data_IF_405531437382
#
_entry.id   IF_405531437382
#
_cell.length_a   1.000
_cell.length_b   1.000
_cell.length_c   1.000
_cell.angle_alpha   90.00
_cell.angle_beta   90.00
_cell.angle_gamma   90.00
#
_symmetry.space_group_name_H-M   'P 1'
#
loop_
_entity.id
_entity.type
_entity.pdbx_description
1 polymer ?
#
# COMPACT_ATOMS: atom_id res chain seq x y z
N UNK A 1 -18.38 13.83 1.27
CA UNK A 1 -18.19 14.31 3.21
C UNK A 1 -16.32 13.78 2.79
N UNK A 2 -16.60 14.24 4.02
CA UNK A 2 -14.65 14.31 4.59
C UNK A 2 -14.42 13.11 4.57
N UNK A 3 -12.87 12.59 4.05
CA UNK A 3 -12.22 11.27 3.99
C UNK A 3 -12.43 10.24 5.57
N UNK A 4 -11.81 10.51 6.02
CA UNK A 4 -12.04 10.30 7.84
C UNK A 4 -13.55 9.61 7.63
N UNK A 5 -15.04 10.62 7.74
CA UNK A 5 -15.92 9.90 8.06
C UNK A 5 -16.49 8.90 6.78
N UNK A 6 -15.95 9.09 5.51
CA UNK A 6 -16.57 8.09 5.03
C UNK A 6 -15.91 6.96 4.21
N UNK A 7 -14.44 6.99 3.75
CA UNK A 7 -13.69 6.17 3.47
C UNK A 7 -13.68 4.87 4.05
N UNK A 8 -13.88 4.85 5.66
CA UNK A 8 -13.45 3.69 6.64
C UNK A 8 -14.55 2.82 6.15
N UNK A 9 -15.96 3.15 6.12
CA UNK A 9 -17.23 2.30 5.58
C UNK A 9 -17.33 2.41 4.39
N UNK A 10 -16.68 2.93 3.64
CA UNK A 10 -17.34 3.03 2.20
C UNK A 10 -17.60 1.89 1.41
N UNK A 11 -18.32 1.45 1.00
CA UNK A 11 -19.13 -0.10 0.53
C UNK A 11 -18.16 -0.71 -0.46
N UNK A 12 -16.96 -0.69 -0.66
CA UNK A 12 -15.93 -1.26 -1.26
C UNK A 12 -15.30 -2.08 -1.01
N UNK A 13 -15.25 -3.30 -1.85
CA UNK A 13 -14.97 -4.45 -1.61
C UNK A 13 -13.41 -4.63 -1.67
N UNK A 14 -13.15 -4.09 -3.38
CA UNK A 14 -11.61 -4.35 -3.84
C UNK A 14 -11.75 -3.21 -4.90
N UNK A 15 -10.55 -2.67 -4.99
CA UNK A 15 -9.82 -1.92 -5.96
C UNK A 15 -9.04 -2.30 -7.10
N UNK A 16 -9.02 -1.89 -8.10
CA UNK A 16 -8.14 -2.25 -9.35
C UNK A 16 -7.05 -1.39 -9.01
N UNK A 17 -7.89 0.27 -8.92
CA UNK A 17 -6.60 1.34 -9.11
C UNK A 17 -7.30 2.19 -7.89
N UNK A 18 -6.27 3.16 -6.67
CA UNK A 18 -6.32 3.53 -5.97
C UNK A 18 -5.80 4.95 -6.80
N UNK A 19 -6.53 6.41 -6.45
CA UNK A 19 -5.64 7.53 -7.32
C UNK A 19 -5.94 8.60 -6.08
N UNK A 20 -5.22 9.03 -5.42
CA UNK A 20 -4.72 10.07 -4.57
C UNK A 20 -4.70 11.37 -5.49
N UNK A 21 -5.32 12.48 -4.90
CA UNK A 21 -5.42 13.98 -5.37
C UNK A 21 -6.02 14.61 -4.03
N UNK A 22 -5.36 15.34 -2.93
CA UNK A 22 -5.85 15.62 -1.95
C UNK A 22 -4.98 16.22 -1.25
N UNK A 23 -3.73 16.80 -1.77
CA UNK A 23 -2.94 17.71 -0.88
C UNK A 23 -2.21 17.38 0.37
N UNK A 24 -2.95 17.27 1.04
CA UNK A 24 -2.73 17.39 2.52
C UNK A 24 -2.27 16.10 2.84
N UNK A 25 -1.20 16.21 4.12
CA UNK A 25 -1.40 15.02 4.94
C UNK A 25 -1.95 13.75 5.47
N UNK A 26 -2.94 14.67 6.39
CA UNK A 26 -4.20 13.85 6.43
C UNK A 26 -5.15 13.36 5.38
N UNK A 27 -5.34 13.92 4.36
CA UNK A 27 -6.24 13.53 3.85
C UNK A 27 -5.44 12.52 2.74
N UNK A 28 -4.26 12.48 2.91
CA UNK A 28 -3.43 11.33 2.11
C UNK A 28 -3.32 10.04 2.89
N UNK A 29 -3.19 10.43 3.98
CA UNK A 29 -3.10 9.29 5.27
C UNK A 29 -4.51 8.30 5.67
N UNK A 30 -5.44 9.48 5.49
CA UNK A 30 -7.14 9.12 5.93
C UNK A 30 -7.74 8.31 4.74
N UNK A 31 -7.18 8.26 3.52
CA UNK A 31 -7.46 7.24 1.94
C UNK A 31 -6.59 6.30 1.83
N UNK A 32 -5.29 6.33 1.97
CA UNK A 32 -4.81 5.22 2.44
C UNK A 32 -4.80 4.35 3.11
N UNK A 33 -4.88 4.72 4.56
CA UNK A 33 -5.55 4.11 5.59
C UNK A 33 -6.58 2.86 5.33
N UNK A 34 -7.72 3.64 4.97
CA UNK A 34 -8.72 3.12 4.93
C UNK A 34 -9.14 1.81 3.42
N UNK A 35 -8.26 3.04 2.08
CA UNK A 35 -8.34 2.22 0.75
C UNK A 35 -6.78 1.41 0.17
N UNK A 36 -6.31 1.79 0.78
CA UNK A 36 -5.00 0.45 -0.06
C UNK A 36 -5.18 -0.41 0.77
N UNK A 37 -5.59 -1.42 1.81
CA UNK A 37 -5.92 -2.36 1.47
C UNK A 37 -6.52 -3.11 1.17
N UNK A 38 -7.52 -2.38 0.37
CA UNK A 38 -8.88 -2.89 -0.65
C UNK A 38 -8.17 -2.54 -1.97
N UNK A 39 -6.82 -2.41 -2.18
CA UNK A 39 -6.38 -2.30 -3.77
C UNK A 39 -5.56 -4.14 -3.39
N UNK A 40 -6.37 -4.45 -4.40
CA UNK A 40 -5.93 -6.09 -5.25
C UNK A 40 -4.61 -6.37 -5.70
N UNK A 41 -3.77 -7.46 -5.53
CA UNK A 41 -2.31 -7.58 -6.16
C UNK A 41 -2.33 -7.23 -7.05
N UNK A 42 -1.36 -6.73 -7.71
CA UNK A 42 -1.19 -6.15 -9.05
C UNK A 42 -1.95 -5.03 -9.60
N UNK A 43 -2.95 -4.53 -8.29
CA UNK A 43 -3.62 -3.23 -8.81
C UNK A 43 -2.67 -2.13 -8.35
N UNK A 44 -2.71 -0.63 -8.73
CA UNK A 44 -2.29 0.58 -8.67
C UNK A 44 -2.64 1.32 -7.77
N UNK A 45 -1.84 1.92 -7.43
CA UNK A 45 -2.15 3.19 -6.20
C UNK A 45 -1.15 4.83 -7.25
N UNK A 46 -1.68 5.63 -7.44
CA UNK A 46 -1.47 6.78 -7.97
C UNK A 46 -1.54 7.94 -7.12
N UNK A 47 -0.44 8.48 -7.33
CA UNK A 47 -0.49 9.86 -6.76
C UNK A 47 -0.64 11.43 -7.20
N UNK A 48 -0.77 12.30 -7.64
CA UNK A 48 -1.56 13.22 -8.10
C UNK A 48 0.00 14.48 -7.80
N UNK A 49 -0.31 14.27 -6.19
CA UNK A 49 0.65 15.69 -5.54
C UNK A 49 2.02 14.91 -4.95
N UNK A 50 2.60 14.09 -5.38
CA UNK A 50 3.99 13.44 -4.66
C UNK A 50 4.92 14.91 -4.98
N UNK A 51 4.80 15.89 -5.76
CA UNK A 51 5.71 17.05 -5.84
C UNK A 51 5.84 17.68 -4.11
N UNK A 52 4.28 17.45 -3.76
CA UNK A 52 3.72 18.47 -2.39
C UNK A 52 5.00 18.04 -1.60
N UNK A 53 5.33 18.75 -0.40
CA UNK A 53 5.86 18.19 0.47
C UNK A 53 5.47 17.19 1.60
N UNK A 54 3.96 17.73 2.31
CA UNK A 54 3.03 17.80 2.34
C UNK A 54 2.22 16.00 2.51
N UNK A 55 2.17 15.85 1.07
CA UNK A 55 1.49 14.43 0.74
C UNK A 55 2.99 13.20 0.51
N UNK A 56 4.32 14.24 -0.27
CA UNK A 56 5.04 13.20 0.25
C UNK A 56 5.63 12.59 1.51
N UNK A 57 5.44 13.57 1.96
CA UNK A 57 5.49 12.86 3.66
C UNK A 57 4.71 11.53 4.26
N UNK A 58 3.20 11.97 3.70
CA UNK A 58 2.55 11.02 3.67
C UNK A 58 2.94 9.40 3.44
N UNK A 59 2.65 9.95 2.14
CA UNK A 59 2.97 8.45 0.99
C UNK A 59 4.62 7.81 1.80
N UNK A 60 5.78 8.61 2.02
CA UNK A 60 6.63 8.30 2.58
C UNK A 60 6.35 7.28 4.03
N UNK A 61 5.53 7.54 4.77
CA UNK A 61 5.50 7.43 6.45
C UNK A 61 4.66 6.39 5.77
N UNK A 62 3.51 6.18 5.11
CA UNK A 62 2.73 5.10 4.88
C UNK A 62 3.26 3.46 4.57
N UNK A 63 3.92 4.07 3.51
CA UNK A 63 5.10 2.76 2.91
C UNK A 63 6.21 2.60 4.23
N UNK A 64 6.61 3.49 4.62
CA UNK A 64 7.79 2.69 5.42
C UNK A 64 6.82 2.01 6.61
N UNK A 65 5.89 2.44 7.52
CA UNK A 65 5.27 2.23 8.65
C UNK A 65 4.81 0.80 8.12
N UNK A 66 4.67 0.10 7.07
CA UNK A 66 4.14 -1.29 6.52
C UNK A 66 5.25 -1.79 5.73
N UNK A 67 6.38 -1.54 5.46
CA UNK A 67 7.38 -2.07 4.45
C UNK A 67 6.96 -2.26 2.95
N UNK A 68 6.72 -1.24 2.85
CA UNK A 68 5.94 -1.33 1.49
C UNK A 68 7.27 -0.90 0.33
N UNK A 69 7.68 -1.83 -0.02
CA UNK A 69 8.85 -1.39 -1.11
C UNK A 69 8.68 -1.79 -2.89
N UNK A 70 7.66 -1.51 -2.94
CA UNK A 70 7.39 -1.37 -4.29
C UNK A 70 7.84 -0.56 -4.97
N UNK A 71 8.47 -0.49 -6.36
CA UNK A 71 8.95 1.54 -6.62
C UNK A 71 8.15 1.82 -7.09
N UNK A 72 8.48 2.76 -6.76
CA UNK A 72 7.52 4.28 -7.23
C UNK A 72 8.15 4.93 -8.74
N UNK A 73 7.43 5.05 -9.45
CA UNK A 73 7.19 5.50 -10.90
C UNK A 73 7.05 6.57 -10.73
N UNK A 74 7.81 7.34 -11.83
CA UNK A 74 7.47 9.23 -12.04
C UNK A 74 6.43 9.03 -13.29
N UNK A 75 5.29 9.95 -13.34
CA UNK A 75 4.66 10.28 -14.18
C UNK A 75 5.22 11.22 -15.10
N UNK A 76 5.29 12.64 -14.05
CA UNK A 76 5.31 13.75 -14.80
C UNK A 76 6.11 14.56 -13.30
N UNK A 77 6.68 15.67 -13.32
CA UNK A 77 7.33 16.72 -12.23
C UNK A 77 6.34 16.72 -11.11
N UNK A 78 5.54 16.17 -10.66
CA UNK A 78 4.79 15.85 -9.56
C UNK A 78 4.13 14.23 -9.24
N UNK A 79 3.30 13.81 -10.54
CA UNK A 79 2.56 12.60 -10.13
C UNK A 79 3.16 11.65 -9.96
N UNK A 80 3.40 10.48 -9.47
CA UNK A 80 4.07 9.18 -9.31
C UNK A 80 2.69 8.03 -8.84
N UNK A 81 3.11 6.84 -9.37
CA UNK A 81 2.46 5.51 -8.92
C UNK A 81 3.61 4.25 -8.43
N UNK A 82 3.05 3.55 -8.05
CA UNK A 82 3.53 1.88 -8.09
C UNK A 82 2.09 0.96 -8.25
N UNK A 83 2.49 -0.18 -8.65
CA UNK A 83 1.72 -1.34 -8.76
C UNK A 83 1.84 -2.36 -7.08
N UNK A 84 0.71 -2.30 -6.60
CA UNK A 84 0.68 -3.02 -5.60
C UNK A 84 0.99 -4.61 -5.50
N UNK A 85 2.33 -5.13 -5.05
CA UNK A 85 2.82 -6.59 -5.10
C UNK A 85 2.16 -7.61 -4.62
N UNK A 86 1.71 -8.91 -5.05
CA UNK A 86 0.85 -10.06 -4.03
C UNK A 86 2.10 -9.90 -3.12
N UNK A 87 1.56 -9.59 -1.73
CA UNK A 87 1.89 -10.33 -0.66
C UNK A 87 2.62 -11.10 -0.35
N UNK A 88 4.08 -11.31 -0.57
CA UNK A 88 4.48 -12.50 -0.80
C UNK A 88 4.52 -13.44 0.45
N UNK A 89 3.93 -15.08 0.07
CA UNK A 89 3.86 -15.87 0.82
C UNK A 89 5.04 -16.69 1.33
N UNK A 90 6.07 -16.29 0.81
CA UNK A 90 7.48 -16.76 1.10
C UNK A 90 7.83 -16.09 2.53
N UNK A 91 7.52 -16.06 3.44
CA UNK A 91 7.85 -16.55 4.81
C UNK A 91 7.40 -17.21 5.87
N UNK A 92 6.48 -18.37 5.43
CA UNK A 92 6.42 -19.21 6.81
C UNK A 92 6.46 -20.67 6.08
N UNK A 93 7.16 -20.88 5.28
CA UNK A 93 7.86 -22.74 5.19
C UNK A 93 8.80 -22.24 6.11
N UNK A 94 8.92 -23.15 7.60
CA UNK A 94 9.76 -23.45 8.20
C UNK A 94 10.35 -24.33 7.55
N UNK A 95 11.71 -24.77 7.78
CA UNK A 95 12.23 -26.12 7.14
C UNK A 95 11.88 -26.95 7.87
N UNK A 96 11.07 -28.04 7.67
CA UNK A 96 10.96 -28.93 8.69
C UNK A 96 11.82 -29.92 8.69
N UNK A 97 12.97 -30.14 9.51
CA UNK A 97 13.93 -30.79 9.94
C UNK A 97 13.32 -32.31 9.94
N UNK A 98 13.76 -32.76 8.68
CA UNK A 98 13.33 -34.62 8.70
C UNK A 98 14.26 -35.59 9.82
N UNK A 99 12.76 -36.52 10.20
CA UNK A 99 13.48 -37.45 11.12
C UNK A 99 15.18 -37.83 11.18
N UNK A 100 15.39 -37.94 12.30
CA UNK A 100 16.48 -39.23 12.20
C UNK A 100 15.89 -39.70 13.83
N UNK A 101 14.88 -41.05 13.05
CA UNK A 101 14.51 -42.57 14.61
C UNK A 101 15.66 -43.34 13.31
N UNK A 102 16.85 -43.70 14.35
CA UNK A 102 16.99 -44.55 14.45
C UNK A 102 16.74 -45.68 15.95
N UNK A 103 16.37 -46.69 15.43
CA UNK A 103 16.14 -47.33 16.74
C UNK A 103 17.58 -48.47 16.28
N UNK A 104 18.18 -48.43 17.38
CA UNK A 104 19.15 -50.02 17.33
C UNK A 104 20.29 -49.88 18.87
#
# INVERSE_FOLDING_TARGET
GWFRDTLPTAPISQLAVLRLDGDLYESTMDALNALYPKVSPGGFVVVDDYGLPTCRAAIDDFRRARGIIDPIHRIDWTGVFWQRSAENMVAIVSPDRTALHTAS
#
